data_IF_700146528335
#
_entry.id   IF_700146528335
#
_cell.length_a   1.000
_cell.length_b   1.000
_cell.length_c   1.000
_cell.angle_alpha   90.00
_cell.angle_beta   90.00
_cell.angle_gamma   90.00
#
_symmetry.space_group_name_H-M   'P 1'
#
loop_
_entity.id
_entity.type
_entity.pdbx_description
1 polymer ?
#
# COMPACT_ATOMS: atom_id res chain seq x y z
N UNK A 1 -9.73 35.57 -21.29
CA UNK A 1 -9.51 35.33 -19.47
C UNK A 1 -7.74 35.52 -19.37
N UNK A 2 -7.73 36.66 -19.09
CA UNK A 2 -5.91 36.48 -18.50
C UNK A 2 -5.42 35.47 -17.06
N UNK A 3 -5.04 34.81 -16.97
CA UNK A 3 -4.92 33.92 -15.86
C UNK A 3 -3.47 34.52 -15.22
N UNK A 4 -3.35 35.19 -13.78
CA UNK A 4 -3.02 35.42 -13.04
C UNK A 4 -1.06 34.56 -13.06
N UNK A 5 -0.01 35.43 -12.65
CA UNK A 5 1.28 34.18 -13.23
C UNK A 5 0.99 33.59 -11.69
N UNK A 6 0.13 33.70 -10.41
CA UNK A 6 0.55 32.48 -9.51
C UNK A 6 -0.49 31.46 -9.88
N UNK A 7 -1.28 31.27 -11.13
CA UNK A 7 -2.36 30.48 -11.32
C UNK A 7 -1.48 29.67 -12.50
N UNK A 8 -0.55 30.36 -13.16
CA UNK A 8 0.44 30.03 -14.58
C UNK A 8 1.29 28.69 -13.71
N UNK A 9 1.42 29.25 -12.75
CA UNK A 9 2.58 28.58 -11.94
C UNK A 9 2.21 27.23 -11.49
N UNK A 10 0.84 27.15 -10.23
CA UNK A 10 -0.11 26.18 -9.86
C UNK A 10 -0.06 25.35 -11.09
N UNK A 11 -0.66 25.54 -12.16
CA UNK A 11 -1.04 24.89 -12.96
C UNK A 11 0.03 24.05 -13.78
N UNK A 12 1.33 24.52 -13.67
CA UNK A 12 2.20 24.07 -14.15
C UNK A 12 2.93 23.15 -13.49
N UNK A 13 2.82 23.29 -12.08
CA UNK A 13 3.24 22.29 -11.10
C UNK A 13 2.13 21.07 -11.07
N UNK A 14 1.01 21.00 -10.97
CA UNK A 14 -0.15 20.34 -10.83
C UNK A 14 0.36 19.48 -12.32
N UNK A 15 0.45 20.33 -13.65
CA UNK A 15 0.66 19.29 -14.46
C UNK A 15 1.74 18.41 -14.85
N UNK A 16 2.80 18.66 -13.90
CA UNK A 16 4.18 18.32 -14.10
C UNK A 16 4.19 17.15 -13.31
N UNK A 17 3.50 17.37 -12.17
CA UNK A 17 2.77 15.88 -11.42
C UNK A 17 2.25 14.96 -11.90
N UNK A 18 1.32 15.23 -12.54
CA UNK A 18 0.20 14.15 -13.23
C UNK A 18 0.80 13.38 -14.36
N UNK A 19 1.67 13.82 -14.53
CA UNK A 19 2.46 13.38 -15.78
C UNK A 19 3.50 11.92 -14.87
N UNK A 20 3.44 11.59 -13.52
CA UNK A 20 4.76 10.89 -13.14
C UNK A 20 3.35 9.80 -13.01
N UNK A 21 2.21 9.14 -12.38
CA UNK A 21 1.87 7.94 -12.63
C UNK A 21 1.37 7.93 -13.78
N UNK A 22 1.38 8.19 -14.94
CA UNK A 22 0.72 8.23 -16.05
C UNK A 22 2.21 7.18 -16.84
N UNK A 23 3.44 7.72 -16.44
CA UNK A 23 4.32 6.50 -16.86
C UNK A 23 4.86 5.45 -16.11
N UNK A 24 4.70 5.71 -14.83
CA UNK A 24 5.61 4.78 -13.94
C UNK A 24 4.48 3.57 -13.70
N UNK A 25 3.22 3.82 -13.54
CA UNK A 25 2.09 2.70 -13.39
C UNK A 25 2.18 1.73 -14.37
N UNK A 26 1.83 2.11 -15.87
CA UNK A 26 2.07 1.22 -17.07
C UNK A 26 3.42 0.17 -16.99
N UNK A 27 4.51 0.89 -16.57
CA UNK A 27 5.98 0.28 -16.40
C UNK A 27 5.97 -0.91 -14.93
N UNK A 28 5.17 0.04 -13.82
CA UNK A 28 5.38 -1.28 -12.78
C UNK A 28 4.54 -2.39 -13.28
N UNK A 29 3.00 -1.96 -14.28
CA UNK A 29 2.33 -3.33 -14.45
C UNK A 29 3.13 -4.29 -15.55
N UNK A 30 3.87 -3.81 -16.64
CA UNK A 30 5.14 -4.30 -17.38
C UNK A 30 5.74 -5.41 -16.37
N UNK A 31 6.34 -4.79 -15.42
CA UNK A 31 7.54 -5.50 -14.49
C UNK A 31 6.67 -6.82 -13.45
N UNK A 32 4.98 -6.45 -13.10
CA UNK A 32 4.40 -6.93 -12.48
C UNK A 32 3.83 -8.49 -13.38
N UNK A 33 3.47 -8.04 -14.38
CA UNK A 33 2.92 -9.13 -15.22
C UNK A 33 3.89 -10.21 -16.15
N UNK A 34 5.36 -9.74 -16.19
CA UNK A 34 6.66 -9.66 -16.66
C UNK A 34 6.84 -11.12 -15.32
N UNK A 35 6.62 -10.74 -14.22
CA UNK A 35 6.90 -11.75 -12.69
C UNK A 35 6.19 -12.94 -13.18
N UNK A 36 4.49 -12.29 -12.98
CA UNK A 36 3.57 -13.35 -12.89
C UNK A 36 3.77 -14.37 -13.80
N UNK A 37 4.25 -14.37 -15.60
CA UNK A 37 4.47 -15.09 -16.54
C UNK A 37 5.84 -15.77 -16.55
N UNK A 38 6.63 -15.09 -15.21
CA UNK A 38 7.90 -16.44 -15.12
C UNK A 38 7.76 -17.33 -14.30
N UNK A 39 6.53 -16.83 -13.07
CA UNK A 39 6.49 -18.10 -11.99
C UNK A 39 4.69 -18.42 -11.65
N UNK A 40 4.74 -18.71 -13.63
CA UNK A 40 3.38 -19.05 -13.89
C UNK A 40 3.81 -20.65 -13.49
N UNK A 41 4.21 -21.01 -14.69
CA UNK A 41 4.65 -22.56 -14.25
C UNK A 41 4.54 -23.12 -12.82
N UNK A 42 5.22 -22.55 -12.26
CA UNK A 42 5.69 -23.20 -10.74
C UNK A 42 4.14 -23.20 -9.81
N UNK A 43 3.54 -21.65 -10.10
CA UNK A 43 2.11 -21.68 -9.70
C UNK A 43 1.62 -22.84 -9.84
N UNK A 44 1.29 -23.16 -11.13
CA UNK A 44 0.43 -23.96 -11.50
C UNK A 44 0.76 -25.40 -11.21
N UNK A 45 1.88 -26.18 -10.91
CA UNK A 45 2.69 -27.07 -10.18
C UNK A 45 2.60 -27.34 -8.81
N UNK A 46 2.74 -26.29 -7.96
CA UNK A 46 2.87 -26.19 -6.90
C UNK A 46 1.61 -25.83 -6.07
N UNK A 47 0.91 -24.65 -6.79
CA UNK A 47 -0.03 -23.98 -5.85
C UNK A 47 -1.74 -24.52 -6.11
N UNK A 48 -1.80 -25.12 -7.67
CA UNK A 48 -2.85 -25.61 -7.59
C UNK A 48 -3.61 -26.89 -7.75
N UNK A 49 -2.32 -28.06 -7.45
CA UNK A 49 -2.91 -28.97 -7.54
C UNK A 49 -3.38 -29.28 -5.80
N UNK A 50 -2.65 -28.70 -4.92
CA UNK A 50 -3.28 -28.47 -3.67
C UNK A 50 -4.44 -28.15 -3.05
N UNK A 51 -4.60 -28.84 -2.11
CA UNK A 51 -6.06 -29.22 -1.42
C UNK A 51 -5.80 -27.37 -0.94
N UNK A 52 -7.94 -26.73 -1.17
CA UNK A 52 -8.06 -25.46 -0.54
C UNK A 52 -7.73 -25.38 0.96
N UNK A 53 -6.74 -24.39 0.86
CA UNK A 53 -6.12 -23.92 2.32
C UNK A 53 -6.54 -22.01 2.63
N UNK A 54 -6.16 -21.35 4.42
CA UNK A 54 -6.29 -20.22 4.14
C UNK A 54 -4.81 -19.35 3.45
N UNK A 55 -3.65 -20.48 3.07
CA UNK A 55 -2.26 -20.18 2.46
C UNK A 55 -2.74 -20.14 1.26
N UNK A 56 -2.92 -21.16 0.71
CA UNK A 56 -3.19 -21.04 -0.70
C UNK A 56 -4.60 -19.93 -0.92
N UNK A 57 -5.74 -19.49 -0.62
CA UNK A 57 -6.62 -18.71 -0.56
C UNK A 57 -5.84 -17.36 -0.81
N UNK A 58 -5.19 -16.91 0.16
CA UNK A 58 -4.06 -15.59 0.37
C UNK A 58 -3.74 -15.40 -0.51
N UNK A 59 -2.52 -16.32 -0.76
CA UNK A 59 -1.60 -16.29 -1.32
C UNK A 59 -1.93 -15.83 -3.08
N UNK A 60 -3.20 -16.85 -4.02
CA UNK A 60 -3.56 -16.47 -4.86
C UNK A 60 -4.81 -15.36 -4.73
N UNK A 61 -5.39 -14.30 -3.74
CA UNK A 61 -5.79 -13.39 -3.33
C UNK A 61 -4.69 -12.44 -3.94
N UNK A 62 -3.40 -12.21 -3.04
CA UNK A 62 -2.61 -11.01 -3.16
C UNK A 62 -2.17 -11.25 -4.50
N UNK A 63 -2.14 -12.37 -5.00
CA UNK A 63 -1.58 -12.29 -6.60
C UNK A 63 -1.90 -11.68 -7.42
N UNK A 64 -3.33 -12.34 -7.37
CA UNK A 64 -4.43 -11.50 -8.47
C UNK A 64 -5.13 -10.52 -7.97
N UNK A 65 -5.27 -10.14 -7.06
CA UNK A 65 -5.67 -8.68 -6.68
C UNK A 65 -4.85 -7.56 -7.00
N UNK A 66 -3.86 -7.99 -6.61
CA UNK A 66 -2.56 -6.93 -6.97
C UNK A 66 -2.48 -6.62 -8.51
N UNK A 67 -2.42 -7.85 -9.43
CA UNK A 67 -2.70 -7.53 -10.91
C UNK A 67 -3.91 -7.04 -11.08
N UNK A 68 -4.88 -7.11 -10.95
CA UNK A 68 -6.27 -5.91 -11.00
C UNK A 68 -6.16 -4.98 -10.42
N UNK A 69 -5.92 -4.54 -9.22
CA UNK A 69 -5.53 -3.56 -9.34
C UNK A 69 -4.91 -2.34 -9.86
N UNK A 70 -3.37 -3.01 -10.35
CA UNK A 70 -2.58 -2.42 -11.23
C UNK A 70 -3.40 -1.67 -13.09
N UNK A 71 -4.37 -2.94 -12.94
CA UNK A 71 -4.82 -2.99 -14.59
C UNK A 71 -5.91 -1.75 -14.47
N UNK A 72 -6.53 -1.63 -12.89
CA UNK A 72 -7.41 -0.46 -12.94
C UNK A 72 -6.95 0.43 -12.80
N UNK A 73 -5.91 0.98 -12.14
CA UNK A 73 -4.95 2.11 -12.19
C UNK A 73 -4.66 2.69 -13.29
N UNK A 74 -3.96 1.42 -14.23
CA UNK A 74 -3.55 2.21 -15.55
C UNK A 74 -4.93 2.68 -16.18
N UNK A 75 -5.80 1.63 -16.84
CA UNK A 75 -7.10 2.58 -17.09
C UNK A 75 -7.60 3.19 -16.35
N UNK A 76 -7.99 3.56 -15.67
CA UNK A 76 -8.03 5.24 -14.33
C UNK A 76 -7.16 5.67 -14.78
N UNK A 77 -6.04 6.31 -14.74
CA UNK A 77 -5.42 7.37 -14.74
C UNK A 77 -4.96 7.44 -16.41
N UNK A 78 -5.33 6.28 -17.34
CA UNK A 78 -5.37 7.09 -19.01
C UNK A 78 -6.54 7.43 -19.57
N UNK A 79 -7.72 7.16 -18.82
CA UNK A 79 -9.21 7.29 -19.11
C UNK A 79 -9.20 9.05 -18.74
N UNK A 80 -8.64 9.24 -17.40
CA UNK A 80 -8.47 10.66 -16.71
C UNK A 80 -8.23 11.78 -17.33
N UNK A 81 -6.88 11.43 -17.89
CA UNK A 81 -6.12 12.20 -18.97
C UNK A 81 -6.94 12.36 -20.33
N UNK A 82 -8.04 11.51 -20.35
CA UNK A 82 -8.92 12.09 -21.83
C UNK A 82 -9.91 13.51 -21.40
N UNK A 83 -9.76 14.54 -22.61
CA UNK A 83 -10.25 15.45 -21.88
C UNK A 83 -12.04 15.37 -21.91
N UNK A 84 -12.69 15.61 -21.20
CA UNK A 84 -14.34 15.63 -21.45
C UNK A 84 -14.75 14.11 -20.58
N UNK A 85 -14.11 13.33 -20.18
CA UNK A 85 -14.48 12.26 -19.92
C UNK A 85 -15.07 12.53 -18.07
N UNK A 86 -14.18 13.37 -17.48
CA UNK A 86 -14.32 13.55 -16.00
C UNK A 86 -15.15 14.58 -15.46
N UNK A 87 -16.12 14.00 -14.42
CA UNK A 87 -17.47 15.02 -13.77
C UNK A 87 -16.42 14.88 -12.72
N UNK A 88 -17.34 15.97 -11.65
CA UNK A 88 -16.79 16.45 -10.38
C UNK A 88 -17.38 15.25 -9.04
N UNK A 89 -18.39 14.51 -9.37
CA UNK A 89 -18.74 13.21 -8.27
C UNK A 89 -18.23 12.15 -8.61
N UNK A 90 -17.51 11.97 -10.00
CA UNK A 90 -16.62 10.87 -10.36
C UNK A 90 -15.43 11.02 -9.69
N UNK A 91 -15.08 12.50 -9.70
CA UNK A 91 -13.83 12.89 -8.59
C UNK A 91 -13.14 12.57 -7.30
N UNK A 92 -14.69 13.16 -6.98
CA UNK A 92 -15.07 13.02 -5.33
C UNK A 92 -15.46 11.39 -5.09
N UNK A 93 -15.93 10.45 -5.61
CA UNK A 93 -15.81 9.29 -5.30
C UNK A 93 -14.51 8.48 -6.23
N UNK A 94 -14.02 8.65 -7.06
CA UNK A 94 -12.87 7.84 -7.10
C UNK A 94 -11.44 7.54 -6.00
N UNK A 95 -11.19 8.87 -5.65
CA UNK A 95 -9.93 9.06 -4.68
C UNK A 95 -10.55 7.72 -3.39
N UNK A 96 -11.62 7.77 -2.75
CA UNK A 96 -11.86 7.06 -1.50
C UNK A 96 -12.12 5.50 -2.12
N UNK A 97 -12.43 5.67 -3.16
CA UNK A 97 -12.41 4.09 -3.75
C UNK A 97 -11.09 3.62 -3.87
N UNK A 98 -10.03 3.76 -4.63
CA UNK A 98 -8.43 3.97 -5.01
C UNK A 98 -8.05 3.72 -3.79
N UNK A 99 -7.98 4.76 -2.75
CA UNK A 99 -7.85 4.60 -1.50
C UNK A 99 -7.42 3.28 -0.93
N UNK A 100 -9.67 2.94 -0.55
CA UNK A 100 -10.46 1.74 -0.28
C UNK A 100 -9.23 0.46 -0.68
N UNK A 101 -9.40 0.20 -1.92
CA UNK A 101 -8.92 -0.53 -2.63
C UNK A 101 -7.21 -0.78 -2.80
N UNK A 102 -6.17 0.09 -2.15
CA UNK A 102 -5.04 -0.05 -1.98
C UNK A 102 -5.31 -0.82 -0.87
N UNK A 103 -6.24 -0.09 0.64
CA UNK A 103 -6.27 -1.01 2.07
C UNK A 103 -6.34 -2.00 1.81
N UNK A 104 -7.22 -3.01 1.15
CA UNK A 104 -7.38 -3.82 0.97
C UNK A 104 -6.20 -4.67 0.68
N UNK A 105 -5.78 -4.30 -0.27
CA UNK A 105 -4.25 -5.14 -0.65
C UNK A 105 -3.46 -5.08 0.24
N UNK A 106 -3.16 -3.83 1.00
CA UNK A 106 -2.37 -3.64 2.65
C UNK A 106 -2.72 -4.70 3.49
N UNK A 107 -4.05 -4.81 3.98
CA UNK A 107 -5.03 -5.42 4.85
C UNK A 107 -4.67 -7.12 4.65
N UNK A 108 -4.23 -7.73 3.36
CA UNK A 108 -4.66 -8.73 2.47
C UNK A 108 -3.11 -8.83 3.32
N UNK A 109 -2.09 -8.30 3.13
CA UNK A 109 -0.38 -8.45 3.47
C UNK A 109 -0.35 -8.97 5.08
N UNK A 110 -0.74 -7.35 5.60
CA UNK A 110 -0.77 -7.54 6.90
C UNK A 110 -1.57 -8.98 7.79
N UNK A 111 -2.57 -9.31 7.22
CA UNK A 111 -3.42 -11.37 7.76
C UNK A 111 -2.10 -11.99 7.79
N UNK A 112 -1.41 -12.10 6.07
CA UNK A 112 -0.62 -13.20 6.39
C UNK A 112 0.99 -13.02 6.83
N UNK A 113 1.34 -11.60 7.37
CA UNK A 113 1.89 -11.02 8.23
C UNK A 113 1.62 -11.62 9.91
N UNK A 114 0.62 -11.86 10.19
CA UNK A 114 0.04 -12.02 11.02
C UNK A 114 0.00 -13.05 11.51
N UNK A 115 -0.20 -14.11 10.65
CA UNK A 115 0.02 -15.83 10.41
C UNK A 115 0.85 -15.99 10.75
N UNK A 116 2.16 -15.71 9.94
CA UNK A 116 3.62 -15.68 10.37
C UNK A 116 4.19 -15.71 11.64
N UNK A 117 4.02 -14.27 12.25
CA UNK A 117 3.93 -13.66 14.12
C UNK A 117 3.51 -14.74 14.75
N UNK A 118 1.86 -15.74 14.19
CA UNK A 118 1.45 -16.08 15.54
C UNK A 118 2.31 -17.44 14.85
N UNK A 119 2.75 -18.38 14.00
CA UNK A 119 3.51 -19.17 13.77
C UNK A 119 4.80 -19.11 15.00
N UNK A 120 5.52 -18.02 14.51
CA UNK A 120 6.73 -17.69 15.34
C UNK A 120 6.93 -17.68 16.83
N UNK A 121 5.84 -16.96 17.45
CA UNK A 121 4.96 -17.50 18.68
C UNK A 121 4.61 -18.78 19.53
N UNK A 122 4.51 -19.63 18.43
CA UNK A 122 4.10 -20.84 18.70
C UNK A 122 2.46 -21.33 18.95
N UNK A 123 2.11 -20.54 18.37
CA UNK A 123 0.75 -20.29 18.00
C UNK A 123 -0.10 -19.57 19.70
N UNK A 124 0.68 -19.08 20.01
CA UNK A 124 0.32 -18.15 21.12
C UNK A 124 -1.05 -17.58 21.20
N UNK A 125 -2.11 -17.67 21.11
CA UNK A 125 -3.36 -17.16 21.23
C UNK A 125 -3.49 -15.80 22.19
N UNK A 126 -2.99 -15.35 22.51
CA UNK A 126 -2.63 -13.95 23.44
C UNK A 126 -1.94 -13.42 22.58
N UNK A 127 -0.86 -13.49 21.69
CA UNK A 127 -0.58 -12.83 20.82
C UNK A 127 -1.39 -12.37 19.41
N UNK A 128 -2.07 -13.25 19.14
CA UNK A 128 -3.02 -13.03 18.14
C UNK A 128 -3.87 -12.70 18.37
N UNK A 129 -4.36 -12.82 19.41
CA UNK A 129 -5.41 -11.20 19.85
C UNK A 129 -5.22 -10.18 20.27
N UNK A 130 -4.06 -10.16 20.74
CA UNK A 130 -3.81 -8.72 20.87
C UNK A 130 -3.25 -7.89 19.32
N UNK A 131 -2.60 -8.93 18.63
CA UNK A 131 -2.04 -8.22 16.78
C UNK A 131 -3.60 -7.98 16.49
N UNK A 132 -4.86 -8.69 16.57
CA UNK A 132 -6.31 -8.79 15.84
C UNK A 132 -6.90 -7.64 16.47
N UNK A 133 -6.40 -7.49 17.33
CA UNK A 133 -7.08 -6.07 18.21
C UNK A 133 -6.81 -4.75 17.67
N UNK A 134 -5.23 -4.85 17.50
CA UNK A 134 -4.28 -3.35 17.04
C UNK A 134 -4.57 -3.18 15.48
N UNK A 135 -4.85 -4.63 14.97
CA UNK A 135 -5.43 -4.67 13.66
C UNK A 135 -6.10 -3.83 13.09
N UNK A 136 -7.42 -3.87 14.20
CA UNK A 136 -9.08 -3.66 13.76
C UNK A 136 -8.96 -2.25 14.20
N UNK A 137 -7.78 -1.69 14.95
CA UNK A 137 -8.14 -0.47 15.27
C UNK A 137 -7.21 0.29 14.56
N UNK A 138 -6.41 -0.41 13.94
CA UNK A 138 -5.31 0.64 12.45
C UNK A 138 -6.15 0.71 11.38
N UNK A 139 -7.47 -0.36 11.07
CA UNK A 139 -8.37 0.03 9.99
C UNK A 139 -9.19 0.32 10.34
N UNK A 140 -9.47 0.93 11.88
CA UNK A 140 -10.52 2.05 12.51
C UNK A 140 -10.17 3.38 11.79
N UNK A 141 -9.26 3.50 12.58
CA UNK A 141 -8.17 4.64 12.14
C UNK A 141 -8.02 5.26 10.80
N UNK A 142 -7.64 4.06 9.94
CA UNK A 142 -7.86 4.35 8.28
C UNK A 142 -8.65 4.88 7.83
N UNK A 143 -10.24 4.14 8.42
CA UNK A 143 -11.40 4.78 7.74
C UNK A 143 -11.80 6.41 8.48
N UNK A 144 -11.44 5.64 9.70
CA UNK A 144 -12.21 7.36 9.84
C UNK A 144 -11.06 8.89 9.29
N UNK A 145 -10.17 8.81 8.86
CA UNK A 145 -8.93 9.56 8.46
C UNK A 145 -9.64 10.01 7.18
N UNK A 146 -9.92 8.37 5.85
CA UNK A 146 -10.57 8.27 4.85
C UNK A 146 -11.72 9.72 4.74
N UNK A 147 -13.08 9.10 6.00
CA UNK A 147 -13.98 9.70 6.07
C UNK A 147 -13.46 11.23 6.05
N UNK A 148 -13.01 11.67 7.08
CA UNK A 148 -12.20 13.09 7.18
C UNK A 148 -12.08 13.96 6.20
N UNK A 149 -11.29 13.00 5.59
CA UNK A 149 -10.30 13.73 4.00
C UNK A 149 -11.64 13.78 2.90
N UNK A 150 -12.38 13.23 2.84
CA UNK A 150 -13.24 12.85 1.59
C UNK A 150 -14.23 13.99 1.67
N UNK A 151 -14.70 14.38 3.23
CA UNK A 151 -15.91 15.44 3.45
C UNK A 151 -15.09 16.72 3.26
N UNK A 152 -13.62 17.19 3.61
CA UNK A 152 -13.04 17.94 3.19
C UNK A 152 -12.94 18.50 1.46
N UNK A 153 -12.14 17.09 1.37
CA UNK A 153 -11.94 17.37 -0.83
C UNK A 153 -13.23 18.19 -1.36
N UNK A 154 -14.23 17.39 -1.04
CA UNK A 154 -15.61 17.71 -1.92
C UNK A 154 -15.59 19.60 -1.75
N UNK A 155 -14.95 20.58 -0.73
CA UNK A 155 -15.13 21.84 -0.55
C UNK A 155 -13.60 22.12 -1.06
N UNK A 156 -12.47 21.23 -1.51
CA UNK A 156 -11.58 22.00 -2.02
C UNK A 156 -11.77 21.78 -3.46
N UNK A 157 -12.50 20.86 -4.04
CA UNK A 157 -12.07 20.50 -5.60
C UNK A 157 -13.22 21.64 -6.14
N UNK A 158 -14.72 22.09 -5.25
CA UNK A 158 -15.25 23.38 -5.75
C UNK A 158 -14.43 24.22 -5.97
N UNK A 159 -13.11 24.46 -5.27
CA UNK A 159 -12.51 25.71 -5.74
C UNK A 159 -11.69 26.02 -6.82
N UNK A 160 -11.27 24.50 -7.19
CA UNK A 160 -9.78 24.26 -7.96
C UNK A 160 -10.70 24.04 -9.74
N UNK A 161 -11.97 23.80 -9.74
CA UNK A 161 -12.90 23.48 -11.13
C UNK A 161 -12.36 24.83 -12.28
N UNK A 162 -12.23 25.93 -11.25
CA UNK A 162 -11.81 27.04 -12.52
C UNK A 162 -10.15 26.86 -13.60
N UNK A 163 -9.65 25.91 -13.22
CA UNK A 163 -8.62 25.78 -13.61
C UNK A 163 -8.46 24.96 -14.94
N UNK A 164 -8.68 24.77 -16.15
CA UNK A 164 -9.04 23.77 -16.96
C UNK A 164 -7.50 22.92 -17.01
N UNK A 165 -7.87 21.65 -16.09
CA UNK A 165 -6.61 20.67 -15.53
C UNK A 165 -7.07 19.62 -16.56
N UNK A 166 -6.59 18.76 -17.01
CA UNK A 166 -6.27 17.84 -17.46
C UNK A 166 -6.96 16.70 -16.48
N UNK A 167 -8.14 15.96 -16.04
CA UNK A 167 -8.49 14.88 -15.20
C UNK A 167 -8.59 15.31 -13.83
N UNK A 168 -9.08 14.63 -13.24
CA UNK A 168 -9.19 14.79 -11.67
C UNK A 168 -8.25 15.65 -10.88
N UNK A 169 -8.03 16.98 -10.37
CA UNK A 169 -6.68 17.57 -9.62
C UNK A 169 -6.77 17.00 -8.83
N UNK A 170 -5.60 16.36 -8.71
CA UNK A 170 -4.74 15.52 -7.58
C UNK A 170 -4.52 16.86 -6.76
N UNK A 171 -5.22 17.45 -5.60
CA UNK A 171 -5.39 18.62 -5.10
C UNK A 171 -4.97 17.59 -3.41
N UNK A 172 -3.68 17.82 -3.43
CA UNK A 172 -3.18 16.81 -2.47
C UNK A 172 -2.72 17.86 -0.98
N UNK A 173 -4.33 18.59 -0.88
CA UNK A 173 -4.03 19.68 0.07
C UNK A 173 -5.48 18.89 1.21
N UNK A 174 -4.40 19.07 2.57
CA UNK A 174 -5.02 18.44 3.72
C UNK A 174 -4.07 16.99 4.20
N UNK A 175 -4.16 16.54 5.59
CA UNK A 175 -3.87 16.22 6.53
C UNK A 175 -4.26 14.56 5.91
N UNK A 176 -5.13 14.47 5.30
CA UNK A 176 -5.77 13.06 5.21
C UNK A 176 -5.01 12.32 4.14
N UNK A 177 -4.10 13.30 3.50
CA UNK A 177 -3.04 12.72 2.17
C UNK A 177 -1.86 11.90 3.02
N UNK A 178 -0.99 12.43 3.74
CA UNK A 178 -0.25 12.02 4.61
C UNK A 178 -0.24 11.06 5.64
N UNK A 179 -1.24 12.06 6.45
CA UNK A 179 -1.64 10.34 7.33
C UNK A 179 -2.82 9.10 7.34
N UNK A 180 -2.94 9.44 5.73
CA UNK A 180 -3.99 8.33 5.80
C UNK A 180 -3.36 6.89 6.34
N UNK A 181 -2.06 6.56 5.50
CA UNK A 181 -1.06 4.93 5.77
C UNK A 181 -0.33 5.47 7.25
N UNK A 182 -0.62 6.23 8.07
CA UNK A 182 0.43 6.16 9.39
C UNK A 182 -0.05 5.04 10.19
N UNK A 183 -1.55 4.88 10.31
CA UNK A 183 -2.00 4.00 11.28
C UNK A 183 -1.34 2.58 10.62
N UNK A 184 -1.20 2.29 9.37
CA UNK A 184 -0.93 0.86 8.95
C UNK A 184 1.22 0.57 9.13
N UNK A 185 1.48 2.05 8.71
CA UNK A 185 2.92 1.86 9.11
C UNK A 185 2.96 1.96 10.58
N UNK A 186 2.31 2.57 11.64
CA UNK A 186 2.42 2.25 12.80
C UNK A 186 2.34 0.63 13.63
N UNK A 187 1.46 -0.04 12.54
CA UNK A 187 1.27 -1.32 12.71
C UNK A 187 2.19 -2.39 12.32
N UNK A 188 2.38 -2.09 11.05
CA UNK A 188 4.00 -2.79 10.55
C UNK A 188 5.11 -2.27 11.41
N UNK A 189 5.26 -1.32 12.00
CA UNK A 189 6.63 -1.34 13.12
C UNK A 189 6.37 -2.17 14.44
N UNK A 190 4.81 -2.32 14.86
CA UNK A 190 5.02 -3.10 15.99
C UNK A 190 5.02 -4.50 15.32
N UNK A 191 4.55 -5.30 14.54
CA UNK A 191 4.72 -6.25 14.22
C UNK A 191 6.34 -6.84 13.83
N UNK A 192 7.11 -5.86 13.35
CA UNK A 192 8.77 -5.85 12.78
C UNK A 192 9.22 -6.09 14.07
N UNK A 193 8.45 -5.00 15.25
CA UNK A 193 9.52 -4.61 17.22
C UNK A 193 9.25 -6.39 17.46
N UNK A 194 8.09 -6.59 17.08
CA UNK A 194 8.02 -7.90 17.72
C UNK A 194 8.79 -9.41 16.92
N UNK A 195 8.84 -9.05 15.53
CA UNK A 195 10.10 -9.97 14.78
C UNK A 195 11.44 -10.20 15.67
N UNK A 196 11.86 -9.26 15.60
CA UNK A 196 12.94 -8.91 15.53
C UNK A 196 13.01 -8.75 17.38
N UNK A 197 12.29 -8.61 18.24
CA UNK A 197 12.46 -8.80 20.09
C UNK A 197 12.72 -10.90 19.73
N UNK A 198 11.78 -11.12 19.10
CA UNK A 198 11.87 -12.76 19.29
C UNK A 198 12.70 -13.27 18.65
N UNK A 199 13.14 -13.03 17.13
CA UNK A 199 14.44 -13.09 16.87
C UNK A 199 15.70 -13.11 17.55
N UNK A 200 15.95 -11.98 18.40
CA UNK A 200 17.20 -11.21 19.15
C UNK A 200 16.81 -12.46 20.39
N UNK A 201 15.81 -12.46 21.11
CA UNK A 201 15.79 -13.60 22.11
C UNK A 201 16.26 -15.32 21.65
N UNK A 202 15.93 -15.61 20.58
CA UNK A 202 15.92 -16.92 19.62
C UNK A 202 17.49 -17.01 20.04
N UNK A 203 18.46 -16.09 19.22
CA UNK A 203 19.54 -16.01 19.03
C UNK A 203 20.15 -15.98 20.01
N UNK A 204 20.11 -15.22 20.86
CA UNK A 204 20.93 -15.31 22.69
C UNK A 204 20.77 -16.52 23.16
N UNK A 205 19.41 -17.03 22.78
CA UNK A 205 19.99 -18.40 23.86
C UNK A 205 20.13 -19.31 23.39
N UNK A 206 20.60 -19.72 22.16
CA UNK A 206 20.85 -20.67 21.25
C UNK A 206 22.65 -20.16 21.35
N UNK A 207 23.20 -18.82 21.35
CA UNK A 207 24.20 -18.86 21.17
C UNK A 207 24.60 -19.01 22.90
N UNK A 208 24.03 -19.04 24.00
CA UNK A 208 24.35 -19.81 25.05
C UNK A 208 24.35 -20.88 25.30
N UNK A 209 23.71 -21.94 24.33
CA UNK A 209 23.54 -23.28 24.00
C UNK A 209 24.65 -23.81 23.67
N UNK A 210 25.55 -23.22 22.52
CA UNK A 210 26.38 -23.37 21.61
C UNK A 210 25.69 -24.10 20.37
N UNK A 211 24.00 -24.30 20.18
CA UNK A 211 23.71 -25.22 19.41
C UNK A 211 23.80 -24.62 17.88
N UNK A 212 23.67 -25.38 17.26
CA UNK A 212 24.06 -24.88 15.44
C UNK A 212 22.80 -24.18 14.81
N UNK A 213 22.95 -23.87 13.60
CA UNK A 213 21.74 -22.98 12.99
C UNK A 213 20.53 -23.70 12.84
N UNK A 214 19.74 -23.69 13.29
CA UNK A 214 18.22 -24.58 12.88
C UNK A 214 17.67 -23.91 11.39
N UNK A 215 16.79 -25.08 10.92
CA UNK A 215 15.93 -25.19 9.92
C UNK A 215 14.92 -23.38 10.14
N UNK A 216 14.89 -23.23 11.63
CA UNK A 216 13.60 -22.08 12.06
C UNK A 216 14.33 -21.00 12.10
N UNK A 217 16.11 -20.79 11.63
CA UNK A 217 16.63 -19.49 11.80
C UNK A 217 16.87 -19.12 10.79
N UNK A 218 16.90 -19.75 9.44
CA UNK A 218 16.39 -19.67 7.86
C UNK A 218 15.37 -19.17 7.85
N UNK A 219 14.05 -19.86 8.04
CA UNK A 219 13.00 -19.08 7.84
C UNK A 219 12.60 -17.83 8.70
N UNK A 220 13.47 -17.66 9.86
CA UNK A 220 13.55 -16.17 10.71
C UNK A 220 13.99 -15.30 9.59
N UNK A 221 15.09 -15.65 9.22
CA UNK A 221 15.72 -14.76 8.22
C UNK A 221 14.95 -14.30 7.22
N UNK A 222 14.28 -15.01 6.23
CA UNK A 222 13.86 -15.06 5.08
C UNK A 222 12.37 -13.61 5.92
N UNK A 223 11.84 -14.13 6.93
CA UNK A 223 10.54 -13.51 7.94
C UNK A 223 10.84 -11.64 7.65
N UNK A 224 12.34 -11.73 8.40
CA UNK A 224 12.91 -10.22 8.47
C UNK A 224 13.00 -9.42 7.32
N UNK A 225 13.06 -9.99 6.37
CA UNK A 225 13.43 -9.16 5.49
C UNK A 225 12.13 -8.67 4.48
N UNK A 226 10.80 -9.85 4.59
CA UNK A 226 9.47 -9.13 4.46
C UNK A 226 9.09 -7.67 5.24
N UNK A 227 9.26 -8.34 6.32
CA UNK A 227 9.10 -6.99 7.27
C UNK A 227 9.64 -5.57 7.27
N UNK A 228 10.77 -6.26 7.06
CA UNK A 228 11.64 -4.42 7.22
C UNK A 228 11.41 -4.29 5.61
N UNK A 229 11.29 -5.05 4.89
CA UNK A 229 11.09 -4.36 3.03
C UNK A 229 9.43 -3.80 3.34
N UNK A 230 8.81 -4.27 3.62
CA UNK A 230 6.91 -3.76 4.04
C UNK A 230 7.36 -2.19 4.76
N UNK A 231 7.58 -2.53 5.86
CA UNK A 231 7.97 -1.04 6.51
C UNK A 231 8.73 -0.08 6.29
N UNK A 232 9.89 -0.25 5.88
CA UNK A 232 10.32 0.58 4.59
C UNK A 232 9.56 1.29 3.33
N UNK A 233 8.79 0.45 2.70
CA UNK A 233 8.04 0.77 1.40
C UNK A 233 7.05 1.86 2.14
N UNK A 234 6.10 1.19 3.30
CA UNK A 234 5.49 2.19 3.93
C UNK A 234 5.65 3.24 4.26
N UNK A 235 7.07 3.94 5.20
CA UNK A 235 7.77 4.83 5.41
C UNK A 235 8.23 5.80 4.29
N UNK A 236 8.26 5.32 3.13
CA UNK A 236 9.00 5.89 2.12
C UNK A 236 7.47 6.48 1.27
N UNK A 237 6.14 5.69 1.56
CA UNK A 237 5.58 6.10 0.80
C UNK A 237 4.49 7.16 1.78
N UNK A 238 4.82 7.58 2.85
CA UNK A 238 4.49 8.19 3.89
C UNK A 238 5.42 9.36 3.57
N UNK A 239 6.49 9.56 2.98
CA UNK A 239 7.37 10.35 3.50
C UNK A 239 7.21 11.52 1.96
N UNK A 240 6.56 10.13 1.05
CA UNK A 240 6.48 10.86 -0.44
C UNK A 240 5.49 11.50 -0.39
N UNK A 241 4.08 11.46 -0.07
CA UNK A 241 2.87 11.61 0.20
C UNK A 241 2.95 13.08 1.18
N UNK A 242 4.25 13.27 2.17
CA UNK A 242 3.77 13.99 3.05
C UNK A 242 4.37 15.38 2.23
N UNK A 243 4.77 15.42 1.17
CA UNK A 243 4.65 16.82 -0.04
C UNK A 243 6.00 17.88 0.52
N UNK A 244 6.74 17.50 1.96
CA UNK A 244 8.09 17.76 2.08
C UNK A 244 9.30 17.84 1.23
N UNK A 245 9.20 16.34 0.74
CA UNK A 245 10.72 16.08 0.14
C UNK A 245 9.83 16.49 -1.46
N UNK A 246 11.59 16.39 -2.37
CA UNK A 246 11.66 16.32 -3.49
C UNK A 246 11.38 15.20 -4.27
N UNK A 247 11.18 14.07 -3.70
CA UNK A 247 10.36 13.41 -4.49
C UNK A 247 8.94 12.97 -4.45
N UNK A 248 8.41 13.05 -6.05
CA UNK A 248 7.25 13.24 -6.31
C UNK A 248 5.95 11.75 -5.78
N UNK A 249 5.23 11.92 -5.36
CA UNK A 249 4.41 10.67 -5.04
C UNK A 249 3.82 9.88 -6.16
N UNK A 250 4.96 8.81 -6.47
CA UNK A 250 4.21 7.90 -7.42
C UNK A 250 2.74 7.27 -7.86
N UNK A 251 1.81 7.36 -7.12
CA UNK A 251 0.71 6.98 -6.43
C UNK A 251 0.65 5.52 -5.95
N UNK A 252 0.22 4.56 -6.52
CA UNK A 252 0.27 3.34 -6.12
C UNK A 252 1.06 2.46 -6.86
N UNK A 253 1.91 3.20 -7.75
CA UNK A 253 2.85 2.13 -8.67
C UNK A 253 4.00 2.40 -8.21
#
# INVERSE_FOLDING_TARGET
>A
MSYSPAEIARFTFLFSRSKIPLTVIPAALTWVLHDYLVTLEDEVRYIWSQRWSLAKFMFLFVRYYTLLLLVFDVIQIHTFAIPGFVNDNLCVAIDPTTRLLGGISLWSIEIIMQLRIFALYNRSKKIALFNGILFIISIGAFLWIMVLGAKRRRALIASAIRLPLPGCPVINGGYANWALWIPATAFELVLLSLVLYKSARSVTHKIRLKQGVSLTQVLISDNIIYFFGITFVLIFNNVMASGRTVIPWFSFG
#
